data_IF_915960284878
#
_entry.id   IF_915960284878
#
_cell.length_a   1.000
_cell.length_b   1.000
_cell.length_c   1.000
_cell.angle_alpha   90.00
_cell.angle_beta   90.00
_cell.angle_gamma   90.00
#
_symmetry.space_group_name_H-M   'P 1'
#
loop_
_entity.id
_entity.type
_entity.pdbx_description
1 polymer ?
#
# COMPACT_ATOMS: atom_id res chain seq x y z
N UNK A 1 5.00 16.08 -0.51
CA UNK A 1 5.18 15.54 -1.92
C UNK A 1 4.88 13.95 -1.15
N UNK A 2 4.36 13.03 -2.29
CA UNK A 2 4.76 11.43 -2.18
C UNK A 2 5.28 10.42 -2.88
N UNK A 3 5.79 9.65 -2.21
CA UNK A 3 6.63 9.01 -3.59
C UNK A 3 5.93 8.29 -4.64
N UNK A 4 6.07 8.10 -5.82
CA UNK A 4 5.47 7.82 -6.66
C UNK A 4 6.96 6.96 -7.70
N UNK A 5 6.34 5.90 -8.48
CA UNK A 5 7.50 4.97 -9.27
C UNK A 5 7.03 4.86 -10.50
N UNK A 6 7.37 4.46 -11.40
CA UNK A 6 7.06 3.77 -12.86
C UNK A 6 7.59 2.76 -13.01
N UNK A 7 6.98 1.51 -13.45
CA UNK A 7 7.34 0.08 -13.27
C UNK A 7 6.99 0.02 -14.87
N UNK A 8 7.83 -0.04 -15.83
CA UNK A 8 7.76 -0.51 -17.24
C UNK A 8 8.02 -1.71 -17.20
N UNK A 9 8.03 -2.61 -18.19
CA UNK A 9 8.17 -3.92 -18.82
C UNK A 9 6.71 -5.00 -18.20
N UNK A 10 5.89 -4.44 -17.92
CA UNK A 10 4.49 -5.07 -17.80
C UNK A 10 4.00 -6.03 -18.88
N UNK A 11 3.97 -7.58 -18.54
CA UNK A 11 3.82 -7.99 -20.08
C UNK A 11 2.44 -7.64 -20.35
N UNK A 12 1.95 -7.19 -21.28
CA UNK A 12 0.49 -6.96 -22.11
C UNK A 12 0.02 -8.05 -22.29
N UNK A 13 0.19 -9.61 -22.47
CA UNK A 13 -0.44 -10.51 -22.67
C UNK A 13 -0.66 -10.93 -21.19
N UNK A 14 -0.48 -10.29 -19.95
CA UNK A 14 -1.08 -10.73 -18.59
C UNK A 14 -2.40 -10.42 -18.73
N UNK A 15 -3.51 -11.15 -18.15
CA UNK A 15 -4.76 -11.18 -17.38
C UNK A 15 -4.89 -10.32 -16.36
N UNK A 16 -3.77 -10.49 -15.29
CA UNK A 16 -4.27 -9.79 -13.60
C UNK A 16 -2.87 -9.71 -13.84
N UNK A 17 -2.85 -8.36 -12.76
CA UNK A 17 -1.33 -8.25 -11.64
C UNK A 17 -1.90 -8.28 -10.06
N UNK A 18 -0.47 -8.53 -9.55
CA UNK A 18 -0.75 -8.54 -8.30
C UNK A 18 0.36 -7.38 -7.83
N UNK A 19 0.08 -6.70 -6.74
CA UNK A 19 1.21 -5.43 -6.52
C UNK A 19 0.78 -5.75 -4.74
N UNK A 20 2.25 -6.14 -4.41
CA UNK A 20 2.49 -6.52 -2.85
C UNK A 20 3.52 -5.52 -2.35
N UNK A 21 3.52 -4.74 -1.10
CA UNK A 21 4.14 -4.23 -0.32
C UNK A 21 4.18 -4.35 1.10
N UNK A 22 5.09 -3.87 1.67
CA UNK A 22 5.10 -3.65 3.21
C UNK A 22 4.91 -2.51 3.22
N UNK A 23 3.59 -1.63 4.39
CA UNK A 23 3.49 -0.44 4.64
C UNK A 23 3.87 -0.09 6.15
N UNK A 24 4.72 0.94 6.33
CA UNK A 24 5.25 1.48 7.99
C UNK A 24 4.03 2.31 8.34
N UNK A 25 3.67 2.12 9.52
CA UNK A 25 2.89 3.35 10.19
C UNK A 25 4.18 3.50 11.37
N UNK A 26 4.95 5.17 11.19
CA UNK A 26 6.01 4.87 11.78
C UNK A 26 5.32 6.27 12.96
N UNK A 27 5.32 5.95 14.10
CA UNK A 27 5.13 7.27 15.57
C UNK A 27 3.55 7.12 15.10
N UNK A 28 3.60 8.50 15.28
CA UNK A 28 1.78 8.74 16.01
C UNK A 28 0.98 8.63 15.45
N UNK A 29 0.11 7.61 14.34
CA UNK A 29 -0.63 7.65 13.68
C UNK A 29 -1.85 7.70 14.72
N UNK A 30 -3.01 8.42 13.98
CA UNK A 30 -4.31 8.55 14.63
C UNK A 30 -5.02 8.68 13.89
N UNK A 31 -5.78 7.32 12.94
CA UNK A 31 -6.93 7.18 12.01
C UNK A 31 -6.37 8.06 11.26
N UNK A 32 -5.42 8.54 10.70
CA UNK A 32 -4.80 9.01 9.17
C UNK A 32 -5.32 8.08 7.90
N UNK A 33 -5.90 8.75 6.88
CA UNK A 33 -5.71 7.36 5.90
C UNK A 33 -4.26 7.25 4.75
N UNK A 34 -4.59 5.74 4.04
CA UNK A 34 -3.49 5.59 3.60
C UNK A 34 -4.15 5.13 2.05
N UNK A 35 -3.48 5.84 1.27
CA UNK A 35 -4.02 5.43 -0.29
C UNK A 35 -2.88 5.11 -1.14
N UNK A 36 -3.02 3.89 -1.95
CA UNK A 36 -2.33 3.57 -3.13
C UNK A 36 -3.16 4.02 -4.84
N UNK A 37 -2.23 5.25 -5.52
CA UNK A 37 -2.98 5.39 -6.55
C UNK A 37 -1.98 4.98 -7.70
N UNK A 38 -2.81 3.93 -8.52
CA UNK A 38 -1.93 3.01 -9.61
C UNK A 38 -3.12 3.52 -10.84
N UNK A 39 -1.99 4.08 -11.71
CA UNK A 39 -2.04 4.52 -12.99
C UNK A 39 -3.51 5.58 -12.51
N UNK A 40 -3.52 6.76 -12.26
CA UNK A 40 -4.41 7.42 -11.72
C UNK A 40 -5.59 7.20 -11.08
N UNK A 41 -6.11 5.66 -10.69
CA UNK A 41 -6.89 5.38 -10.02
C UNK A 41 -6.66 5.22 -8.21
N UNK A 42 -7.46 5.98 -7.74
CA UNK A 42 -7.14 6.03 -6.24
C UNK A 42 -7.84 4.71 -5.74
N UNK A 43 -6.77 4.05 -4.65
CA UNK A 43 -6.93 3.05 -3.77
C UNK A 43 -7.15 3.25 -2.51
N UNK A 44 -8.32 3.27 -1.83
CA UNK A 44 -7.98 3.77 -0.37
C UNK A 44 -7.92 2.73 0.44
N UNK A 45 -7.24 2.20 1.33
CA UNK A 45 -6.57 1.39 2.17
C UNK A 45 -7.43 1.36 3.60
N UNK A 46 -7.71 2.70 4.09
CA UNK A 46 -8.68 2.94 5.05
C UNK A 46 -7.76 3.79 5.99
N UNK A 47 -8.30 4.25 7.39
CA UNK A 47 -7.14 4.47 8.29
C UNK A 47 -6.49 3.73 9.17
N UNK A 48 -5.75 4.05 9.98
CA UNK A 48 -4.80 3.88 10.80
C UNK A 48 -4.27 4.04 12.14
N UNK A 49 -4.36 3.13 12.82
CA UNK A 49 -3.97 3.95 14.20
C UNK A 49 -2.99 3.30 14.83
N UNK A 50 -1.76 4.21 15.44
CA UNK A 50 -0.34 3.38 15.73
C UNK A 50 -0.45 2.77 17.02
N UNK A 51 -2.18 2.70 17.98
CA UNK A 51 -1.97 2.13 19.43
C UNK A 51 -2.94 1.06 18.79
N UNK A 52 -3.34 0.33 18.28
CA UNK A 52 -4.19 -0.43 17.56
C UNK A 52 -3.59 -1.69 16.70
N UNK A 53 -3.83 -2.83 16.83
CA UNK A 53 -3.26 -4.01 15.80
C UNK A 53 -4.55 -4.12 15.05
N UNK A 54 -4.22 -3.21 13.86
CA UNK A 54 -5.59 -3.76 12.65
C UNK A 54 -5.94 -4.77 12.12
N UNK A 55 -4.97 -5.70 12.25
CA UNK A 55 -5.20 -6.88 12.17
C UNK A 55 -5.10 -7.10 10.33
N UNK A 56 -6.02 -7.94 10.09
CA UNK A 56 -6.59 -8.10 8.61
C UNK A 56 -7.75 -7.20 8.04
N UNK A 57 -7.41 -6.19 6.93
CA UNK A 57 -8.49 -5.89 6.10
C UNK A 57 -8.92 -5.92 4.71
N UNK A 58 -10.13 -6.68 4.33
CA UNK A 58 -10.16 -6.57 2.78
C UNK A 58 -11.21 -5.53 2.33
N UNK A 59 -11.18 -5.48 1.20
CA UNK A 59 -12.14 -4.47 0.42
C UNK A 59 -12.38 -4.29 -1.03
N UNK A 60 -12.82 -3.56 -1.69
CA UNK A 60 -13.08 -3.93 -3.35
C UNK A 60 -13.20 -2.71 -3.15
N UNK A 61 -12.76 -1.96 -4.20
CA UNK A 61 -12.83 -0.40 -5.16
C UNK A 61 -13.31 -0.71 -6.68
N UNK A 62 -14.29 -0.70 -6.80
CA UNK A 62 -14.68 -1.28 -7.83
C UNK A 62 -14.73 -2.89 -8.48
N UNK A 63 -13.62 -2.80 -9.12
CA UNK A 63 -12.97 -4.00 -9.88
C UNK A 63 -11.37 -4.72 -9.08
N UNK A 64 -11.37 -3.95 -8.52
CA UNK A 64 -9.89 -4.16 -7.93
C UNK A 64 -10.02 -4.64 -5.94
N UNK A 65 -9.76 -5.69 -6.19
CA UNK A 65 -9.17 -6.17 -4.90
C UNK A 65 -8.29 -6.10 -3.92
N UNK A 66 -8.58 -5.65 -2.30
CA UNK A 66 -7.18 -5.41 -1.57
C UNK A 66 -7.37 -6.06 -0.22
N UNK A 67 -6.10 -6.99 0.00
CA UNK A 67 -6.16 -7.28 1.49
C UNK A 67 -4.95 -6.25 2.22
N UNK A 68 -5.13 -6.30 3.51
CA UNK A 68 -3.88 -5.74 4.32
C UNK A 68 -4.17 -6.63 5.50
N UNK A 69 -2.87 -6.85 5.95
CA UNK A 69 -2.56 -7.68 7.23
C UNK A 69 -1.69 -6.82 7.78
N UNK A 70 -1.27 -7.04 9.33
CA UNK A 70 -0.51 -6.43 10.08
C UNK A 70 0.49 -7.54 10.16
N UNK A 71 2.10 -7.60 10.21
CA UNK A 71 2.86 -8.53 9.86
C UNK A 71 3.38 -8.49 11.67
N UNK A 72 3.68 -7.46 12.00
CA UNK A 72 3.59 -7.77 13.47
C UNK A 72 3.27 -6.49 14.40
N UNK A 73 3.27 -6.52 15.60
CA UNK A 73 2.43 -5.71 16.63
C UNK A 73 3.50 -4.50 16.56
N UNK A 74 2.44 -3.81 17.25
CA UNK A 74 3.21 -2.29 17.30
C UNK A 74 4.84 -2.06 17.99
N UNK A 75 5.92 -1.75 17.74
CA UNK A 75 6.69 -1.60 18.36
C UNK A 75 7.64 -0.29 17.87
N UNK A 76 8.01 0.33 18.59
CA UNK A 76 8.84 1.65 18.89
C UNK A 76 10.23 1.53 17.50
N UNK A 77 10.01 2.12 16.06
CA UNK A 77 11.16 1.97 15.11
C UNK A 77 11.42 3.47 14.85
N UNK A 78 10.94 4.47 15.37
CA UNK A 78 10.85 5.48 14.73
C UNK A 78 11.54 7.00 15.66
N UNK A 79 10.91 8.06 15.85
CA UNK A 79 11.76 9.29 16.43
C UNK A 79 11.46 9.45 17.73
N UNK A 80 10.33 8.30 18.17
CA UNK A 80 9.95 9.11 19.57
C UNK A 80 9.17 7.82 20.32
N UNK A 81 8.54 7.59 21.41
CA UNK A 81 7.73 6.75 22.35
C UNK A 81 6.35 5.81 21.40
N UNK A 82 5.89 6.24 20.38
CA UNK A 82 4.74 5.89 19.93
C UNK A 82 5.37 4.44 19.13
N UNK A 83 4.32 3.65 18.90
CA UNK A 83 4.68 2.60 18.49
C UNK A 83 4.36 2.49 17.24
N UNK A 84 5.05 1.58 16.27
CA UNK A 84 4.94 1.39 14.48
C UNK A 84 4.76 0.29 14.48
N UNK A 85 3.92 -0.19 13.24
CA UNK A 85 3.29 -1.07 12.89
C UNK A 85 4.04 -1.82 11.15
N UNK A 86 4.00 -2.94 11.40
CA UNK A 86 4.28 -3.15 9.77
C UNK A 86 3.06 -3.87 9.31
N UNK A 87 2.78 -3.69 7.93
CA UNK A 87 1.58 -4.56 7.27
C UNK A 87 1.85 -4.51 5.85
N UNK A 88 1.32 -5.73 5.52
CA UNK A 88 1.93 -6.71 4.04
C UNK A 88 0.06 -6.36 3.20
N UNK A 89 0.59 -5.65 2.59
CA UNK A 89 -0.66 -4.92 1.39
C UNK A 89 -0.75 -5.98 0.20
N UNK A 90 -1.46 -6.13 -0.50
CA UNK A 90 -1.87 -6.87 -1.48
C UNK A 90 -2.75 -6.73 -1.93
N UNK A 91 -2.59 -6.02 -4.00
CA UNK A 91 -3.54 -5.29 -4.82
C UNK A 91 -3.87 -6.84 -5.93
N UNK A 92 -5.46 -7.03 -6.27
CA UNK A 92 -4.76 -7.65 -7.15
C UNK A 92 -6.15 -6.44 -8.32
N UNK A 93 -5.11 -6.52 -9.34
CA UNK A 93 -5.39 -5.33 -10.52
C UNK A 93 -5.86 -6.00 -11.76
N UNK A 94 -7.20 -5.68 -12.28
CA UNK A 94 -7.89 -6.49 -13.36
C UNK A 94 -7.13 -5.97 -14.87
N UNK A 95 -7.33 -6.33 -15.60
CA UNK A 95 -6.71 -6.54 -16.97
C UNK A 95 -6.57 -4.96 -17.60
N UNK A 96 -7.55 -4.18 -17.48
CA UNK A 96 -7.64 -2.73 -17.70
C UNK A 96 -6.54 -1.87 -16.96
N UNK A 97 -5.46 -2.29 -16.20
CA UNK A 97 -4.64 -1.96 -15.50
C UNK A 97 -2.90 -2.12 -16.46
N UNK A 98 -3.44 -3.38 -17.60
CA UNK A 98 -2.19 -3.47 -17.99
C UNK A 98 -2.08 -3.02 -19.35
N UNK A 99 -1.30 -2.03 -19.27
CA UNK A 99 -0.52 -1.36 -20.47
C UNK A 99 0.66 -1.05 -21.16
N UNK A 100 1.70 -2.07 -20.49
CA UNK A 100 2.89 -1.93 -20.65
C UNK A 100 3.87 -1.64 -19.87
N UNK A 101 2.96 -0.89 -18.75
CA UNK A 101 3.83 0.01 -17.60
C UNK A 101 2.65 0.01 -16.17
N UNK A 102 3.54 0.43 -15.16
CA UNK A 102 2.39 0.61 -13.73
C UNK A 102 3.22 2.11 -13.35
N UNK A 103 2.21 2.67 -12.98
CA UNK A 103 2.48 3.79 -12.31
C UNK A 103 1.82 4.11 -11.01
N UNK A 104 2.94 3.88 -9.48
CA UNK A 104 2.35 3.45 -8.06
C UNK A 104 2.71 4.33 -7.48
N UNK A 105 2.07 5.84 -6.86
CA UNK A 105 1.97 6.42 -5.95
C UNK A 105 1.86 6.35 -4.70
N UNK A 106 2.10 6.35 -3.41
CA UNK A 106 1.21 6.28 -2.04
C UNK A 106 0.96 7.30 -1.29
N UNK A 107 0.42 7.38 -0.63
CA UNK A 107 -0.65 8.72 -0.30
C UNK A 107 -0.79 8.60 1.30
N UNK A 108 -1.11 9.87 2.05
CA UNK A 108 -1.58 9.39 3.15
C UNK A 108 -2.09 11.33 3.59
N UNK A 109 -2.99 11.02 4.31
CA UNK A 109 -3.54 12.50 5.30
C UNK A 109 -2.86 13.15 6.43
N UNK A 110 -1.40 12.89 6.33
CA UNK A 110 -0.44 12.51 7.45
C UNK A 110 -0.28 14.53 7.18
N UNK A 111 -0.34 15.34 8.16
CA UNK A 111 -0.37 16.62 8.22
C UNK A 111 0.81 17.28 9.15
N UNK A 112 1.36 15.95 9.87
CA UNK A 112 2.60 16.59 10.71
C UNK A 112 3.67 16.33 10.35
N UNK A 113 4.76 17.29 11.18
CA UNK A 113 6.17 17.38 10.56
C UNK A 113 6.45 15.28 10.52
N UNK A 114 7.73 15.26 10.26
CA UNK A 114 8.07 13.79 9.41
C UNK A 114 8.52 13.73 11.15
N UNK A 115 9.52 14.15 12.26
CA UNK A 115 9.45 13.95 13.29
C UNK A 115 8.78 12.95 14.70
N UNK A 116 7.33 13.62 14.18
CA UNK A 116 6.28 13.30 14.67
C UNK A 116 5.61 11.90 14.09
N UNK A 117 5.26 11.73 12.60
CA UNK A 117 4.53 10.54 12.15
C UNK A 117 5.58 10.83 10.63
N UNK A 118 5.37 9.56 10.19
CA UNK A 118 5.33 8.82 8.27
C UNK A 118 4.84 8.04 8.04
N UNK A 119 4.97 7.84 6.98
CA UNK A 119 5.19 5.93 6.51
C UNK A 119 6.88 5.54 5.70
N UNK A 120 6.97 4.85 5.17
CA UNK A 120 7.47 3.95 4.43
C UNK A 120 7.03 2.64 4.00
N UNK A 121 7.74 2.60 2.39
CA UNK A 121 6.96 1.30 1.52
C UNK A 121 8.49 0.34 1.69
N UNK A 122 8.38 -0.83 1.54
CA UNK A 122 9.18 -1.18 1.20
C UNK A 122 9.09 -3.10 0.45
N UNK A 123 9.75 -3.51 0.17
CA UNK A 123 9.00 -4.97 -0.43
C UNK A 123 8.38 -4.74 -1.13
N UNK A 124 8.39 -3.62 -2.22
CA UNK A 124 7.50 -3.84 -3.17
C UNK A 124 7.83 -4.74 -4.37
N UNK A 125 7.03 -5.59 -5.26
CA UNK A 125 6.70 -6.86 -5.60
C UNK A 125 5.67 -6.85 -6.64
N UNK A 126 5.77 -7.28 -7.97
CA UNK A 126 4.70 -7.10 -9.24
C UNK A 126 4.59 -8.12 -9.90
N UNK A 127 3.69 -8.93 -9.63
CA UNK A 127 3.76 -10.20 -10.18
C UNK A 127 2.56 -10.68 -11.32
N UNK A 128 2.69 -10.82 -12.68
CA UNK A 128 1.94 -10.79 -13.58
C UNK A 128 1.47 -12.10 -13.78
N UNK A 129 -0.25 -12.15 -13.62
CA UNK A 129 -0.66 -14.32 -13.88
C UNK A 129 -1.41 -13.52 -15.77
N UNK A 130 -1.13 -15.01 -16.53
CA UNK A 130 -1.61 -15.34 -18.07
C UNK A 130 -2.82 -16.06 -17.59
N UNK A 131 -3.81 -15.78 -18.28
CA UNK A 131 -5.16 -17.48 -18.13
C UNK A 131 -4.71 -18.14 -19.32
N UNK A 132 -4.93 -19.63 -18.88
CA UNK A 132 -5.18 -20.85 -20.13
C UNK A 132 -4.05 -20.91 -19.91
N UNK A 133 -2.66 -20.50 -19.48
CA UNK A 133 -1.19 -21.51 -19.35
C UNK A 133 -1.11 -22.45 -18.65
#
# INVERSE_FOLDING_TARGET
MFPEKLYAGIPTSASMLKLEFDFYEIDSWYNELFAVVINCVTIPLGAFNAFNDEGTREGDVEDVHFKTSSLVQPFNQGFNVYPDQRHHVTIFLPSRFINGSLKVRFESSLVEVIEDRSFGIDNIWITAYQCGV
#
